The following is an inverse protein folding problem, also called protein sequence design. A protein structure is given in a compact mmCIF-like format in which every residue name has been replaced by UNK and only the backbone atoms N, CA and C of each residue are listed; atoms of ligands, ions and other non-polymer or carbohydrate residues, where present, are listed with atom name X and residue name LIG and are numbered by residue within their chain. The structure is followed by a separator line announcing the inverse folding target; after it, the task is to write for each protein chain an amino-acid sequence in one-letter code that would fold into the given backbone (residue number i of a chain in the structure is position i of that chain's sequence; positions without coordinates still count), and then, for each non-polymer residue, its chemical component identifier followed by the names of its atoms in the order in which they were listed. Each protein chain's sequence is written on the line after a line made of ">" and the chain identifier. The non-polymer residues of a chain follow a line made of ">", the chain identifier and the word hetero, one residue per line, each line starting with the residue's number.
data_IF_377874301412
#
_entry.id   IF_377874301412
#
_cell.length_a   1.000
_cell.length_b   1.000
_cell.length_c   1.000
_cell.angle_alpha   90.00
_cell.angle_beta   90.00
_cell.angle_gamma   90.00
#
_symmetry.space_group_name_H-M   'P 1'
#
loop_
_entity.id
_entity.type
_entity.pdbx_description
1 polymer ?
#
# COMPACT_ATOMS: atom_id res chain seq x y z
N UNK A 1 2.37 -1.01 -6.64
CA UNK A 1 3.51 -0.64 -5.58
C UNK A 1 4.98 -0.80 -6.32
N UNK A 2 5.78 -0.25 -5.42
CA UNK A 2 7.14 -0.29 -6.23
C UNK A 2 7.57 -1.49 -5.26
N UNK A 3 7.74 -2.55 -5.76
CA UNK A 3 8.37 -3.78 -4.99
C UNK A 3 10.22 -4.24 -5.24
N UNK A 4 11.00 -4.20 -3.76
CA UNK A 4 12.84 -4.49 -4.50
C UNK A 4 12.52 -5.81 -3.79
N UNK A 5 13.33 -6.86 -4.86
CA UNK A 5 13.35 -8.12 -4.77
C UNK A 5 14.56 -8.65 -4.89
N UNK A 6 15.30 -9.13 -3.22
CA UNK A 6 16.74 -9.72 -3.67
C UNK A 6 17.02 -11.17 -4.36
N UNK A 7 18.09 -11.71 -4.45
CA UNK A 7 17.97 -12.92 -5.37
C UNK A 7 18.26 -14.06 -4.44
N UNK A 8 19.54 -13.83 -4.06
CA UNK A 8 20.17 -15.31 -3.40
C UNK A 8 19.23 -15.15 -1.90
N UNK A 9 19.21 -16.49 -1.88
CA UNK A 9 18.48 -16.92 -0.17
C UNK A 9 16.34 -16.52 -0.52
N UNK A 10 16.11 -15.59 -1.88
CA UNK A 10 14.90 -14.75 -1.73
C UNK A 10 14.58 -15.45 -3.03
N UNK A 11 14.49 -15.07 -4.50
CA UNK A 11 14.42 -16.20 -5.20
C UNK A 11 14.96 -16.90 -5.57
N UNK A 12 16.18 -17.38 -5.41
CA UNK A 12 16.97 -18.79 -5.53
C UNK A 12 17.70 -19.15 -4.35
N UNK A 13 17.76 -20.26 -3.99
CA UNK A 13 19.15 -20.87 -3.05
C UNK A 13 20.13 -20.07 -2.89
N UNK A 14 20.99 -19.43 -2.11
CA UNK A 14 21.93 -19.17 -1.79
C UNK A 14 23.38 -20.03 -2.07
N UNK A 15 23.91 -20.09 -3.47
CA UNK A 15 24.81 -20.85 -4.23
C UNK A 15 26.10 -20.10 -4.59
N UNK A 16 25.74 -18.48 -4.16
CA UNK A 16 26.90 -17.85 -4.73
C UNK A 16 28.76 -18.05 -4.91
N UNK A 17 28.94 -18.29 -6.27
CA UNK A 17 28.86 -17.17 -7.31
C UNK A 17 28.04 -17.72 -8.48
N UNK A 18 27.75 -19.30 -8.21
CA UNK A 18 26.75 -19.99 -9.29
C UNK A 18 25.16 -19.68 -8.41
N UNK A 19 24.37 -20.07 -9.37
CA UNK A 19 22.59 -19.62 -9.44
C UNK A 19 22.23 -21.02 -8.74
N UNK A 20 21.63 -21.29 -7.09
CA UNK A 20 20.85 -21.71 -7.12
C UNK A 20 19.50 -22.41 -7.66
N UNK A 21 18.95 -23.35 -6.93
CA UNK A 21 17.69 -23.84 -7.40
C UNK A 21 16.35 -22.80 -6.66
N UNK A 22 15.01 -22.48 -7.50
CA UNK A 22 14.38 -21.57 -7.46
C UNK A 22 13.86 -22.12 -5.64
N UNK A 23 13.90 -20.63 -5.01
CA UNK A 23 13.04 -20.92 -3.68
C UNK A 23 11.13 -21.42 -3.68
N UNK A 24 11.07 -22.05 -2.93
CA UNK A 24 9.30 -22.73 -3.01
C UNK A 24 8.69 -21.43 -3.39
N UNK A 25 7.49 -21.49 -4.39
CA UNK A 25 6.72 -20.57 -4.65
C UNK A 25 7.28 -19.08 -5.50
N UNK A 26 8.67 -18.73 -5.50
CA UNK A 26 9.17 -17.71 -5.98
C UNK A 26 8.67 -17.17 -7.44
N UNK A 27 9.00 -18.01 -8.19
CA UNK A 27 8.35 -17.67 -9.84
C UNK A 27 6.69 -17.80 -10.01
N UNK A 28 6.09 -18.46 -9.34
CA UNK A 28 4.67 -18.26 -9.04
C UNK A 28 4.48 -17.19 -8.71
N UNK A 29 5.34 -16.30 -7.25
CA UNK A 29 4.52 -15.45 -6.91
C UNK A 29 5.17 -13.87 -8.08
N UNK A 30 6.84 -14.50 -7.53
CA UNK A 30 6.68 -13.08 -8.89
C UNK A 30 6.14 -12.79 -10.14
N UNK A 31 5.33 -13.63 -10.75
CA UNK A 31 4.72 -13.62 -11.78
C UNK A 31 3.14 -13.14 -11.37
N UNK A 32 2.86 -13.55 -10.28
CA UNK A 32 1.31 -12.92 -9.49
C UNK A 32 1.29 -11.06 -9.33
N UNK A 33 2.83 -11.09 -8.63
CA UNK A 33 2.77 -9.80 -8.26
C UNK A 33 2.82 -8.75 -9.37
N UNK A 34 3.90 -9.08 -10.41
CA UNK A 34 3.63 -8.24 -11.78
C UNK A 34 2.24 -8.51 -12.67
N UNK A 35 1.56 -9.27 -13.24
CA UNK A 35 0.08 -10.04 -12.99
C UNK A 35 -0.80 -8.77 -12.25
N UNK A 36 -0.49 -8.25 -11.05
CA UNK A 36 -1.00 -7.45 -10.29
C UNK A 36 -0.43 -5.78 -10.15
N UNK A 37 0.19 -5.56 -11.20
CA UNK A 37 0.62 -4.51 -11.51
C UNK A 37 1.31 -3.49 -10.86
N UNK A 38 2.20 -4.20 -10.31
CA UNK A 38 3.12 -3.70 -9.27
C UNK A 38 4.71 -3.40 -10.15
N UNK A 39 5.09 -2.61 -9.82
CA UNK A 39 6.55 -2.48 -10.28
C UNK A 39 7.62 -3.06 -9.84
N UNK A 40 8.25 -4.10 -10.18
CA UNK A 40 9.43 -4.91 -9.78
C UNK A 40 10.82 -4.34 -10.08
N UNK A 41 11.55 -4.17 -8.99
CA UNK A 41 13.32 -4.11 -9.36
C UNK A 41 13.81 -5.42 -9.00
N UNK A 42 14.86 -6.22 -9.51
CA UNK A 42 15.24 -6.81 -8.94
C UNK A 42 16.73 -6.53 -8.09
N UNK A 43 16.77 -6.19 -6.71
CA UNK A 43 17.53 -5.80 -5.84
C UNK A 43 18.89 -6.43 -5.48
N UNK A 44 19.73 -7.22 -5.90
CA UNK A 44 20.73 -7.89 -5.92
C UNK A 44 22.71 -7.11 -5.83
N UNK A 45 23.57 -7.95 -4.55
CA UNK A 45 24.63 -7.69 -4.78
C UNK A 45 25.32 -7.91 -5.48
N UNK A 46 25.23 -8.68 -7.07
CA UNK A 46 25.39 -8.97 -8.37
C UNK A 46 25.90 -7.84 -9.11
N UNK A 47 26.98 -7.91 -9.68
CA UNK A 47 27.47 -7.19 -10.42
C UNK A 47 28.30 -7.83 -11.61
N UNK A 48 28.24 -6.80 -12.55
CA UNK A 48 28.96 -7.49 -14.31
C UNK A 48 28.80 -8.69 -14.60
N UNK A 49 29.39 -9.89 -15.01
CA UNK A 49 28.72 -11.25 -15.86
C UNK A 49 28.26 -11.87 -14.38
N UNK A 50 27.82 -11.83 -13.61
CA UNK A 50 27.29 -12.51 -12.28
C UNK A 50 25.85 -11.94 -12.21
N UNK A 51 25.62 -10.46 -12.57
CA UNK A 51 24.49 -9.91 -12.45
C UNK A 51 23.85 -9.98 -13.92
N UNK A 52 24.13 -10.04 -15.23
CA UNK A 52 23.47 -10.73 -16.26
C UNK A 52 23.31 -11.86 -16.42
N UNK A 53 24.25 -12.84 -15.57
CA UNK A 53 23.51 -14.67 -15.37
C UNK A 53 22.09 -14.68 -14.65
N UNK A 54 22.06 -13.49 -13.66
CA UNK A 54 20.79 -13.64 -12.67
C UNK A 54 19.79 -13.39 -13.67
N UNK A 55 19.94 -11.90 -14.35
CA UNK A 55 18.77 -11.76 -14.79
C UNK A 55 18.57 -13.01 -16.46
N UNK A 56 19.48 -12.95 -16.97
CA UNK A 56 19.12 -13.98 -18.11
C UNK A 56 18.72 -15.33 -16.87
N UNK A 57 18.82 -15.75 -15.75
CA UNK A 57 18.19 -16.69 -15.05
C UNK A 57 16.52 -16.91 -14.80
N UNK A 58 16.36 -15.24 -14.53
CA UNK A 58 15.28 -14.62 -14.41
C UNK A 58 13.74 -15.21 -15.59
N UNK A 59 14.58 -14.95 -16.85
CA UNK A 59 13.94 -14.93 -17.77
C UNK A 59 13.87 -16.26 -18.38
N UNK A 60 14.67 -16.82 -17.75
CA UNK A 60 14.89 -18.44 -18.55
C UNK A 60 13.62 -19.65 -17.64
N UNK A 61 13.81 -18.74 -15.92
CA UNK A 61 11.98 -18.85 -15.53
C UNK A 61 11.16 -17.98 -15.73
N UNK A 62 11.19 -17.65 -16.94
CA UNK A 62 9.80 -17.10 -17.06
C UNK A 62 8.93 -15.83 -16.34
N UNK A 63 10.38 -15.02 -15.53
CA UNK A 63 10.23 -13.85 -14.29
C UNK A 63 10.95 -12.58 -15.08
N UNK A 64 10.53 -11.73 -15.42
CA UNK A 64 10.86 -10.56 -15.53
C UNK A 64 10.72 -9.14 -14.31
N UNK A 65 11.58 -8.43 -14.58
CA UNK A 65 11.95 -7.31 -13.43
C UNK A 65 11.72 -6.01 -14.38
N UNK A 66 10.81 -4.92 -14.03
CA UNK A 66 10.95 -3.65 -14.72
C UNK A 66 12.11 -2.59 -14.74
N UNK A 67 13.54 -3.26 -13.59
CA UNK A 67 14.53 -2.70 -13.02
C UNK A 67 15.41 -3.39 -12.72
N UNK A 68 16.49 -3.02 -12.43
CA UNK A 68 17.80 -4.28 -11.99
C UNK A 68 18.58 -3.24 -11.33
N UNK A 69 18.76 -3.42 -10.24
CA UNK A 69 19.32 -2.26 -9.11
C UNK A 69 19.24 -0.52 -9.84
N UNK A 70 17.96 -0.77 -9.99
CA UNK A 70 17.84 1.23 -10.80
C UNK A 70 16.59 1.58 -9.82
N UNK A 71 16.51 2.84 -9.74
CA UNK A 71 15.44 3.68 -9.46
C UNK A 71 14.16 3.87 -10.19
N UNK A 72 12.96 3.51 -9.68
CA UNK A 72 11.60 3.72 -10.32
C UNK A 72 12.16 4.95 -10.80
N UNK A 73 11.85 5.53 -12.47
CA UNK A 73 12.00 7.01 -13.20
C UNK A 73 10.71 7.94 -12.66
N UNK A 74 9.51 7.14 -12.63
CA UNK A 74 8.47 8.31 -11.54
C UNK A 74 8.76 8.83 -10.53
N UNK A 75 9.18 7.96 -10.09
CA UNK A 75 9.66 8.06 -7.92
C UNK A 75 10.19 9.04 -8.14
N UNK A 76 12.01 8.74 -8.60
CA UNK A 76 12.58 9.84 -8.96
C UNK A 76 12.25 10.96 -9.12
N UNK A 77 12.06 11.10 -10.35
CA UNK A 77 11.23 12.55 -10.23
C UNK A 77 10.30 13.15 -9.19
N UNK A 78 9.95 12.45 -8.60
CA UNK A 78 8.53 13.05 -7.85
C UNK A 78 9.23 13.55 -6.59
N UNK A 79 10.35 13.23 -6.46
CA UNK A 79 11.28 13.51 -5.26
C UNK A 79 12.72 14.31 -5.36
N UNK A 80 12.42 15.22 -6.84
CA UNK A 80 13.44 16.05 -7.32
C UNK A 80 14.59 15.01 -8.06
N UNK A 81 14.64 14.22 -8.59
CA UNK A 81 15.09 13.49 -9.61
C UNK A 81 16.75 13.58 -9.07
N UNK A 82 17.19 13.44 -8.24
CA UNK A 82 17.86 13.08 -7.36
C UNK A 82 17.92 11.72 -6.65
N UNK A 83 19.31 10.93 -7.40
CA UNK A 83 19.48 9.41 -6.82
C UNK A 83 19.91 9.27 -5.52
N UNK A 84 20.06 8.86 -4.63
CA UNK A 84 20.59 7.87 -3.40
C UNK A 84 21.27 6.48 -4.20
N UNK A 85 22.24 6.15 -3.14
CA UNK A 85 22.49 4.33 -3.29
C UNK A 85 21.22 3.05 -3.30
N UNK A 86 20.06 3.92 -2.61
CA UNK A 86 19.41 3.08 -1.89
C UNK A 86 18.22 3.25 -2.74
N UNK A 87 17.77 1.90 -3.45
CA UNK A 87 16.64 2.18 -4.72
C UNK A 87 15.27 2.60 -3.70
N UNK A 88 13.89 3.36 -3.92
CA UNK A 88 12.91 3.21 -3.45
C UNK A 88 12.26 1.82 -3.23
N UNK A 89 11.66 1.67 -2.36
CA UNK A 89 10.69 0.66 -3.08
C UNK A 89 9.55 0.69 -1.85
N UNK A 90 7.92 1.01 -2.10
CA UNK A 90 6.85 0.40 -0.91
C UNK A 90 7.46 -0.97 0.03
N UNK A 91 7.74 -1.90 -0.81
CA UNK A 91 8.20 -3.21 -0.25
C UNK A 91 9.87 -3.83 -0.46
N UNK A 92 10.44 -4.30 0.57
CA UNK A 92 12.26 -5.15 0.02
C UNK A 92 11.84 -6.22 0.78
N UNK A 93 11.50 -7.45 -0.57
CA UNK A 93 11.83 -8.88 0.28
C UNK A 93 13.50 -9.35 0.08
N UNK A 94 13.91 -9.45 1.19
CA UNK A 94 15.12 -9.86 1.31
C UNK A 94 15.27 -10.96 2.13
N UNK A 95 16.16 -12.05 2.17
CA UNK A 95 16.50 -12.71 3.25
C UNK A 95 17.48 -12.23 4.50
N UNK A 96 18.17 -10.70 4.10
CA UNK A 96 18.87 -10.06 5.11
C UNK A 96 18.39 -9.06 5.73
N UNK A 97 16.62 -8.81 5.35
CA UNK A 97 15.73 -8.00 6.73
C UNK A 97 16.03 -8.73 8.25
N UNK A 98 15.30 -7.39 9.40
CA UNK A 98 15.89 -8.02 10.21
C UNK A 98 14.53 -9.02 10.49
N UNK A 99 14.82 -10.06 11.04
CA UNK A 99 13.99 -11.41 11.52
C UNK A 99 14.02 -12.02 9.80
N UNK A 100 14.54 -11.84 8.81
CA UNK A 100 14.45 -12.80 7.54
C UNK A 100 13.77 -12.64 6.66
N UNK A 101 14.26 -13.57 5.63
CA UNK A 101 12.85 -13.94 4.82
C UNK A 101 11.59 -14.87 5.01
N UNK A 102 10.12 -14.63 5.26
CA UNK A 102 9.16 -15.32 6.34
C UNK A 102 8.94 -16.49 5.12
N UNK A 103 9.29 -16.54 3.48
CA UNK A 103 9.13 -17.42 2.81
C UNK A 103 7.83 -16.80 1.65
N UNK A 104 8.12 -17.58 0.57
CA UNK A 104 6.79 -16.26 -0.59
C UNK A 104 5.75 -16.17 0.37
N UNK A 105 5.17 -17.56 0.42
CA UNK A 105 4.01 -17.66 1.08
C UNK A 105 3.18 -16.14 1.92
N UNK A 106 3.88 -16.33 2.84
CA UNK A 106 4.02 -14.93 4.12
C UNK A 106 4.29 -13.83 3.71
N UNK A 107 4.75 -13.76 2.32
CA UNK A 107 5.13 -12.30 1.98
C UNK A 107 3.91 -12.28 1.03
N UNK A 108 3.35 -13.27 0.44
CA UNK A 108 2.52 -12.38 -0.31
C UNK A 108 0.81 -11.97 0.26
N UNK A 109 1.30 -13.09 1.31
CA UNK A 109 -0.61 -12.56 2.70
C UNK A 109 0.28 -11.22 2.94
N UNK A 110 1.29 -10.79 3.30
CA UNK A 110 1.21 -9.22 3.74
C UNK A 110 1.50 -8.30 2.60
N UNK A 111 1.86 -8.62 1.59
CA UNK A 111 1.39 -7.76 0.37
C UNK A 111 0.19 -7.66 0.07
N UNK A 112 -0.24 -8.55 0.08
CA UNK A 112 -1.87 -8.47 -0.06
C UNK A 112 -3.05 -7.71 1.01
N UNK A 113 -2.58 -7.60 2.51
CA UNK A 113 -2.80 -6.76 3.28
C UNK A 113 -2.38 -5.52 3.16
N UNK A 114 -0.94 -4.87 2.91
CA UNK A 114 -0.73 -3.54 2.14
C UNK A 114 -1.63 -3.10 1.20
N UNK A 115 -1.87 -3.86 0.16
CA UNK A 115 -3.00 -3.50 -1.07
C UNK A 115 -4.36 -2.78 -0.43
N UNK A 116 -4.87 -3.29 0.65
CA UNK A 116 -5.80 -2.98 0.56
C UNK A 116 -5.90 -1.73 1.13
N UNK A 117 -7.21 -0.40 0.86
CA UNK A 117 -6.68 0.79 0.90
C UNK A 117 -6.96 0.97 2.39
N UNK A 118 -6.53 1.79 3.13
CA UNK A 118 -7.10 2.33 4.49
C UNK A 118 -7.04 3.75 4.99
N UNK A 119 -7.89 3.97 5.26
CA UNK A 119 -8.53 5.46 5.46
C UNK A 119 -7.25 6.17 6.18
N UNK A 120 -6.90 7.42 5.69
CA UNK A 120 -6.29 8.50 6.71
C UNK A 120 -7.27 9.42 6.79
N UNK A 121 -6.59 9.95 8.13
CA UNK A 121 -7.60 10.51 8.82
C UNK A 121 -6.94 11.75 8.88
N UNK A 122 -7.77 13.24 8.77
CA UNK A 122 -7.84 14.69 9.24
C UNK A 122 -8.61 15.03 9.77
N UNK A 123 -8.51 16.35 9.57
CA UNK A 123 -9.45 17.23 10.41
C UNK A 123 -9.74 18.73 8.92
N UNK A 124 -10.90 19.04 9.12
CA UNK A 124 -11.25 20.41 8.87
C UNK A 124 -11.03 21.61 9.97
N UNK A 125 -9.98 22.54 9.46
CA UNK A 125 -9.87 23.52 10.82
C UNK A 125 -10.40 24.66 10.90
N UNK A 126 -11.32 24.76 9.70
CA UNK A 126 -12.54 25.59 9.59
C UNK A 126 -13.86 25.27 10.13
N UNK A 127 -13.75 24.00 10.53
CA UNK A 127 -15.19 23.19 10.89
C UNK A 127 -15.65 23.80 12.35
N UNK A 128 -16.47 24.83 12.72
CA UNK A 128 -16.44 25.03 14.03
C UNK A 128 -16.66 23.81 15.35
N UNK A 129 -16.48 22.58 14.90
CA UNK A 129 -16.95 21.73 16.17
C UNK A 129 -15.30 20.48 16.18
N UNK A 130 -14.67 19.75 16.75
CA UNK A 130 -14.30 19.01 16.27
C UNK A 130 -14.47 17.82 15.92
N UNK A 131 -13.59 17.21 14.17
CA UNK A 131 -14.15 16.75 13.78
C UNK A 131 -12.94 15.76 13.23
N UNK A 132 -13.10 14.48 12.37
CA UNK A 132 -12.40 13.67 11.55
C UNK A 132 -12.68 13.34 10.30
N UNK A 133 -12.15 13.63 9.39
CA UNK A 133 -12.11 13.10 8.13
C UNK A 133 -11.17 11.68 7.59
N UNK A 134 -11.65 10.86 7.52
CA UNK A 134 -11.42 9.84 6.80
C UNK A 134 -11.31 9.44 5.44
N UNK A 135 -10.44 9.38 4.72
CA UNK A 135 -10.44 9.48 3.61
C UNK A 135 -9.60 8.34 2.50
N UNK A 136 -9.58 7.43 1.40
CA UNK A 136 -8.91 6.44 0.98
C UNK A 136 -8.98 6.60 -0.70
N UNK A 137 -8.27 5.98 -1.37
CA UNK A 137 -8.53 6.08 -2.98
C UNK A 137 -9.10 4.95 -2.86
N UNK A 138 -10.23 4.61 -3.72
CA UNK A 138 -11.34 3.31 -4.22
C UNK A 138 -11.17 2.65 -5.34
N UNK A 139 -10.33 3.90 -6.54
CA UNK A 139 -10.53 3.60 -7.87
C UNK A 139 -9.02 4.61 -8.39
N UNK A 140 -9.33 4.69 -9.71
CA UNK A 140 -8.11 5.34 -9.92
C UNK A 140 -8.88 6.76 -10.35
N UNK A 141 -10.08 7.27 -10.00
CA UNK A 141 -10.84 8.41 -10.39
C UNK A 141 -11.50 8.83 -8.76
N UNK A 142 -11.95 8.11 -8.09
CA UNK A 142 -12.91 7.83 -7.05
C UNK A 142 -11.72 7.95 -5.73
N UNK A 143 -12.34 8.42 -4.69
CA UNK A 143 -11.96 8.26 -3.33
C UNK A 143 -13.58 8.18 -2.36
N UNK A 144 -13.24 6.97 -1.75
CA UNK A 144 -14.08 6.86 -0.16
C UNK A 144 -13.93 8.36 1.13
N UNK A 145 -14.90 8.61 1.16
CA UNK A 145 -14.64 9.73 2.08
C UNK A 145 -15.76 9.69 3.69
N UNK A 146 -15.09 9.58 4.56
CA UNK A 146 -15.76 9.81 5.75
C UNK A 146 -15.42 11.00 6.73
N UNK A 147 -16.55 11.21 7.19
CA UNK A 147 -16.43 12.03 7.85
C UNK A 147 -17.22 12.35 9.22
N UNK A 148 -16.73 12.49 10.50
CA UNK A 148 -17.15 12.71 11.51
C UNK A 148 -17.00 13.85 12.55
N UNK A 149 -18.02 13.90 13.16
CA UNK A 149 -17.73 15.28 13.63
C UNK A 149 -19.00 15.20 15.21
N UNK A 150 -18.53 16.10 16.31
CA UNK A 150 -19.23 16.19 17.54
C UNK A 150 -20.61 17.19 17.48
N UNK A 151 -21.32 16.55 17.83
CA UNK A 151 -22.55 17.43 18.36
C UNK A 151 -23.26 17.33 19.68
N UNK A 152 -23.04 18.47 20.04
CA UNK A 152 -22.81 18.61 21.04
C UNK A 152 -24.63 19.10 21.65
N UNK A 153 -25.73 19.02 22.07
CA UNK A 153 -26.46 19.34 22.17
C UNK A 153 -26.80 19.41 23.46
N UNK A 154 -25.89 19.75 24.58
CA UNK A 154 -26.18 20.07 25.92
C UNK A 154 -26.27 19.01 27.05
N UNK A 155 -26.19 17.65 26.45
CA UNK A 155 -26.57 16.24 26.85
C UNK A 155 -25.05 15.68 26.76
N UNK A 156 -24.29 15.86 26.56
CA UNK A 156 -22.73 15.34 26.32
C UNK A 156 -22.14 15.14 25.05
N UNK A 157 -20.86 14.98 24.89
CA UNK A 157 -20.33 14.63 23.44
C UNK A 157 -21.33 13.87 22.66
N UNK A 158 -21.36 13.89 21.65
CA UNK A 158 -22.36 12.91 20.73
C UNK A 158 -21.53 12.80 19.26
N UNK A 159 -20.85 12.01 18.79
CA UNK A 159 -20.30 11.61 18.08
C UNK A 159 -21.26 10.98 16.73
N UNK A 160 -20.99 12.09 15.35
CA UNK A 160 -22.45 11.30 13.97
C UNK A 160 -20.92 11.17 12.60
N UNK A 161 -21.17 10.15 12.23
CA UNK A 161 -20.66 9.59 11.12
C UNK A 161 -21.47 9.48 9.54
N UNK A 162 -20.64 9.98 8.68
CA UNK A 162 -21.20 10.11 7.49
C UNK A 162 -20.43 9.96 6.43
N UNK A 163 -20.55 8.86 5.27
CA UNK A 163 -19.63 8.32 4.10
C UNK A 163 -20.23 9.18 2.94
N UNK A 164 -19.40 9.09 1.58
CA UNK A 164 -19.77 9.53 0.29
C UNK A 164 -18.65 8.72 -0.56
N UNK A 165 -18.85 8.69 -1.53
CA UNK A 165 -17.98 8.42 -2.79
C UNK A 165 -17.51 9.85 -3.62
N UNK A 166 -16.72 9.89 -3.52
CA UNK A 166 -16.27 11.95 -3.91
C UNK A 166 -15.62 11.59 -5.67
N UNK A 167 -15.31 12.74 -6.24
CA UNK A 167 -13.95 12.53 -7.48
C UNK A 167 -13.03 12.54 -6.30
N UNK A 168 -11.34 12.01 -7.04
CA UNK A 168 -10.01 12.16 -6.67
C UNK A 168 -10.02 13.41 -6.51
N UNK A 169 -9.98 14.40 -7.01
CA UNK A 169 -9.95 15.86 -7.00
C UNK A 169 -10.71 16.57 -5.92
N UNK A 170 -11.48 16.37 -5.65
CA UNK A 170 -12.15 16.50 -4.03
C UNK A 170 -11.09 16.72 -3.00
N UNK A 171 -10.84 17.85 -2.37
CA UNK A 171 -10.13 17.85 -1.04
C UNK A 171 -10.80 17.28 -0.11
N UNK A 172 -10.78 16.58 0.45
CA UNK A 172 -11.21 15.58 1.90
C UNK A 172 -11.45 16.70 3.16
N UNK A 173 -10.86 17.33 3.46
CA UNK A 173 -10.61 18.39 4.16
C UNK A 173 -11.54 19.56 3.98
N UNK A 174 -12.21 19.77 2.44
CA UNK A 174 -13.03 20.95 2.09
C UNK A 174 -14.52 20.15 2.22
N UNK A 175 -14.96 18.85 2.30
CA UNK A 175 -16.01 18.23 2.55
C UNK A 175 -17.01 19.00 3.53
N UNK A 176 -17.89 19.33 3.33
CA UNK A 176 -18.80 19.60 4.05
C UNK A 176 -20.00 18.42 4.56
N UNK A 177 -20.34 18.22 5.67
CA UNK A 177 -21.80 17.59 6.25
C UNK A 177 -22.85 17.56 5.12
N UNK A 178 -23.32 18.58 4.28
CA UNK A 178 -23.89 18.47 3.87
C UNK A 178 -23.62 18.12 2.19
N UNK A 179 -22.59 18.07 1.74
CA UNK A 179 -22.26 17.39 0.65
C UNK A 179 -22.07 15.63 0.95
N UNK A 180 -22.15 15.05 1.65
CA UNK A 180 -22.00 13.52 2.21
C UNK A 180 -23.31 12.99 2.23
N UNK A 181 -23.82 12.32 1.49
CA UNK A 181 -24.97 11.40 1.26
C UNK A 181 -25.93 10.32 1.81
N UNK A 182 -24.63 9.95 2.24
CA UNK A 182 -24.92 8.58 3.45
C UNK A 182 -24.92 9.25 5.10
N UNK A 183 -25.63 9.09 6.06
CA UNK A 183 -26.17 9.13 7.54
C UNK A 183 -25.55 7.74 7.59
N UNK A 184 -24.08 7.19 8.19
CA UNK A 184 -24.16 6.27 8.73
C UNK A 184 -24.55 5.47 9.65
N UNK A 185 -24.00 6.31 10.87
CA UNK A 185 -24.62 6.01 12.40
C UNK A 185 -24.09 7.81 13.57
N UNK A 186 -24.96 7.12 14.40
CA UNK A 186 -25.04 8.63 15.17
C UNK A 186 -24.90 7.68 16.67
N UNK A 187 -24.30 8.57 17.91
CA UNK A 187 -24.80 8.46 19.22
C UNK A 187 -23.11 7.36 19.96
N UNK A 188 -22.45 7.93 19.33
CA UNK A 188 -20.64 7.60 20.02
C UNK A 188 -20.73 8.85 20.99
N UNK A 189 -20.19 8.18 22.01
CA UNK A 189 -19.58 9.21 23.19
C UNK A 189 -18.19 9.38 23.20
N UNK A 190 -17.13 8.84 22.37
CA UNK A 190 -16.09 8.69 22.12
C UNK A 190 -15.23 9.45 20.42
N UNK A 191 -14.79 10.16 20.25
CA UNK A 191 -14.11 10.53 18.72
C UNK A 191 -13.38 8.62 18.26
N UNK A 192 -12.67 7.88 19.12
CA UNK A 192 -11.75 6.91 18.68
C UNK A 192 -13.28 5.34 18.40
N UNK A 193 -14.48 5.57 19.17
CA UNK A 193 -15.52 4.76 19.11
C UNK A 193 -16.28 5.00 17.52
N UNK A 194 -16.33 6.44 16.87
CA UNK A 194 -16.32 6.82 15.85
C UNK A 194 -15.80 6.73 14.76
N UNK A 195 -14.54 6.77 14.61
CA UNK A 195 -13.73 6.61 14.16
C UNK A 195 -13.03 5.34 13.46
N UNK A 196 -13.22 4.24 14.59
CA UNK A 196 -12.92 2.65 14.74
C UNK A 196 -14.24 2.12 13.86
N UNK A 197 -15.36 2.17 13.70
CA UNK A 197 -17.02 2.15 13.39
C UNK A 197 -16.50 2.29 11.93
N UNK A 198 -16.03 3.47 11.34
CA UNK A 198 -15.77 3.91 9.75
C UNK A 198 -14.63 3.09 9.39
N UNK A 199 -13.63 2.50 9.94
CA UNK A 199 -12.65 1.91 9.45
C UNK A 199 -13.31 0.93 9.35
N UNK A 200 -14.22 -0.03 10.30
CA UNK A 200 -14.92 -1.28 10.12
C UNK A 200 -15.88 -1.71 9.09
N UNK A 201 -16.50 0.03 8.88
CA UNK A 201 -17.74 0.15 7.68
C UNK A 201 -16.38 0.37 6.28
N UNK A 202 -15.59 0.41 6.37
CA UNK A 202 -14.51 0.83 5.08
C UNK A 202 -14.65 -0.58 4.71
N UNK A 203 -13.57 -1.49 5.90
CA UNK A 203 -13.18 -2.67 5.40
C UNK A 203 -14.56 -4.06 4.81
N UNK A 204 -15.73 -3.48 4.97
CA UNK A 204 -16.66 -4.16 4.71
C UNK A 204 -17.20 -3.84 3.14
N UNK A 205 -17.21 -2.49 3.14
CA UNK A 205 -17.45 -1.91 1.62
C UNK A 205 -16.32 -2.53 0.75
N UNK A 206 -14.80 -2.90 1.41
CA UNK A 206 -14.13 -3.30 0.33
C UNK A 206 -14.24 -4.48 0.07
N UNK A 207 -14.68 -5.29 0.99
CA UNK A 207 -15.16 -6.87 1.15
C UNK A 207 -16.21 -7.13 -0.34
N UNK A 208 -17.17 -5.93 0.22
CA UNK A 208 -18.15 -6.31 -0.73
C UNK A 208 -18.18 -6.23 -2.56
N UNK A 209 -17.34 -5.30 -2.57
CA UNK A 209 -16.20 -4.84 -4.00
C UNK A 209 -15.50 -5.68 -4.79
N UNK A 210 -14.88 -6.78 -3.77
CA UNK A 210 -14.41 -7.92 -4.29
C UNK A 210 -14.89 -9.20 -5.49
#
# INVERSE_FOLDING_TARGET
>A
MIIAIDFEGTICRNKYPEIGEPMPLAIESIKELKERGHDLILWTCRQGDLLDDAVKWCKEHGISFDLVNEHEPNNLKAFGGVSGNKVFANIYIDDRNLGGFPGWERAMEIIKEAEVPKLKWTKNEDFPRDNAIGYAKISHDTQMVYFCFNHNFGHGPYWRCFRDELPLEVDPRGVLMDDLKETLREGFALKEEAISYCEEDFKKFLQERR
#
